data_IF_002348422911
#
_entry.id   IF_002348422911
#
_cell.length_a   1.000
_cell.length_b   1.000
_cell.length_c   1.000
_cell.angle_alpha   90.00
_cell.angle_beta   90.00
_cell.angle_gamma   90.00
#
_symmetry.space_group_name_H-M   'P 1'
#
loop_
_entity.id
_entity.type
_entity.pdbx_description
1 polymer ?
#
# COMPACT_ATOMS: atom_id res chain seq x y z
N UNK A 1 19.54 0.63 11.12
CA UNK A 1 18.69 0.33 10.35
C UNK A 1 17.55 1.99 10.35
N UNK A 2 17.47 2.58 9.71
CA UNK A 2 16.38 3.35 10.32
C UNK A 2 14.97 2.95 10.31
N UNK A 3 13.90 2.99 11.07
CA UNK A 3 12.75 2.67 10.93
C UNK A 3 11.86 2.98 9.77
N UNK A 4 11.69 2.20 9.13
CA UNK A 4 10.54 2.98 7.50
C UNK A 4 9.47 3.09 8.66
N UNK A 5 9.62 4.50 7.44
CA UNK A 5 7.88 4.91 8.07
C UNK A 5 6.83 4.37 6.83
N UNK A 6 5.71 4.32 7.15
CA UNK A 6 4.70 3.74 6.49
C UNK A 6 4.12 4.91 5.41
N UNK A 7 4.37 6.20 6.02
CA UNK A 7 3.90 7.55 5.06
C UNK A 7 5.05 7.49 4.27
N UNK A 8 6.10 7.44 4.05
CA UNK A 8 7.36 7.36 3.11
C UNK A 8 6.59 6.39 1.92
N UNK A 9 6.36 5.24 2.17
CA UNK A 9 5.98 4.02 1.73
C UNK A 9 4.55 4.30 0.92
N UNK A 10 3.72 4.90 1.28
CA UNK A 10 2.35 4.97 0.87
C UNK A 10 2.47 6.01 0.24
N UNK A 11 3.67 7.13 0.32
CA UNK A 11 4.08 8.44 -1.29
C UNK A 11 4.63 7.56 -1.95
N UNK A 12 5.48 6.64 -2.14
CA UNK A 12 6.21 6.00 -3.20
C UNK A 12 4.94 5.10 -4.15
N UNK A 13 4.39 4.74 -3.46
CA UNK A 13 2.64 3.82 -4.06
C UNK A 13 2.50 5.12 -4.83
N UNK A 14 2.43 5.77 -3.87
CA UNK A 14 1.02 6.81 -4.72
C UNK A 14 1.73 7.64 -5.74
N UNK A 15 2.97 8.07 -6.18
CA UNK A 15 3.80 8.55 -6.88
C UNK A 15 4.31 7.63 -8.05
N UNK A 16 4.56 6.12 -7.82
CA UNK A 16 4.20 4.89 -8.94
C UNK A 16 2.62 5.15 -9.36
N UNK A 17 1.65 5.05 -8.74
CA UNK A 17 0.22 4.41 -9.45
C UNK A 17 -0.06 5.59 -10.16
N UNK A 18 0.19 7.12 -9.54
CA UNK A 18 0.06 8.28 -10.61
C UNK A 18 0.71 7.90 -11.93
N UNK A 19 1.68 7.91 -12.16
CA UNK A 19 2.92 8.03 -13.32
C UNK A 19 2.38 6.63 -14.02
N UNK A 20 1.73 5.44 -14.34
CA UNK A 20 1.03 4.20 -14.77
C UNK A 20 2.36 3.88 -15.05
N UNK A 21 3.52 3.93 -14.31
CA UNK A 21 4.87 2.86 -14.59
C UNK A 21 4.93 1.85 -14.39
N UNK A 22 4.06 1.10 -13.91
CA UNK A 22 4.20 -0.33 -13.04
C UNK A 22 2.78 -0.68 -13.13
N UNK A 23 2.35 -1.57 -14.05
CA UNK A 23 1.27 -2.43 -14.32
C UNK A 23 1.23 -3.42 -12.97
N UNK A 24 2.04 -4.28 -12.68
CA UNK A 24 2.03 -4.97 -11.56
C UNK A 24 1.54 -4.49 -10.42
N UNK A 25 1.94 -2.99 -10.15
CA UNK A 25 1.84 -2.64 -8.65
C UNK A 25 -0.04 -2.03 -8.74
N UNK A 26 -0.19 -1.73 -10.22
CA UNK A 26 -1.17 -1.43 -10.18
C UNK A 26 -2.66 -2.34 -9.76
N UNK A 27 -2.09 -3.01 -10.75
CA UNK A 27 -3.40 -4.86 -10.40
C UNK A 27 -3.05 -5.13 -9.26
N UNK A 28 -1.73 -5.35 -7.91
CA UNK A 28 -2.04 -4.98 -6.76
C UNK A 28 -2.66 -4.22 -5.96
N UNK A 29 -2.68 -3.13 -6.31
CA UNK A 29 -3.62 -1.96 -5.95
C UNK A 29 -4.97 -2.06 -5.63
N UNK A 30 -5.44 -2.67 -7.50
CA UNK A 30 -6.83 -2.82 -7.55
C UNK A 30 -7.29 -4.16 -6.55
N UNK A 31 -6.56 -5.15 -6.82
CA UNK A 31 -6.69 -6.43 -5.75
C UNK A 31 -6.76 -5.64 -4.12
N UNK A 32 -6.35 -4.94 -4.09
CA UNK A 32 -6.62 -3.99 -1.93
C UNK A 32 -7.94 -3.26 -2.40
N UNK A 33 -7.77 -2.71 -3.06
CA UNK A 33 -9.18 -2.02 -3.17
C UNK A 33 -10.61 -3.20 -3.31
N UNK A 34 -10.73 -3.79 -4.03
CA UNK A 34 -11.39 -4.83 -3.48
C UNK A 34 -11.61 -5.64 -2.55
N UNK A 35 -10.49 -6.23 -2.03
CA UNK A 35 -10.88 -7.04 -0.85
C UNK A 35 -10.98 -5.99 0.05
N UNK A 36 -10.96 -5.35 0.41
CA UNK A 36 -11.68 -4.16 1.73
C UNK A 36 -12.85 -3.19 1.47
N UNK A 37 -13.14 -3.24 0.08
CA UNK A 37 -14.04 -3.25 -0.49
C UNK A 37 -15.10 -4.34 0.14
N UNK A 38 -14.89 -5.73 0.20
CA UNK A 38 -15.89 -6.53 0.79
C UNK A 38 -15.62 -6.45 2.22
N UNK A 39 -14.91 -5.81 2.67
CA UNK A 39 -14.97 -6.05 4.24
C UNK A 39 -15.62 -5.35 4.45
N UNK A 40 -15.45 -3.78 3.71
CA UNK A 40 -16.57 -2.58 4.24
C UNK A 40 -18.14 -3.44 4.03
N UNK A 41 -18.14 -3.95 3.29
CA UNK A 41 -19.81 -4.41 3.04
C UNK A 41 -20.06 -5.58 4.01
N UNK A 42 -19.12 -6.07 4.30
CA UNK A 42 -19.00 -7.22 5.80
C UNK A 42 -19.39 -7.03 7.43
N UNK A 43 -18.62 -5.87 7.22
CA UNK A 43 -18.43 -5.48 8.58
C UNK A 43 -18.25 -3.84 9.24
N UNK A 44 -19.24 -3.19 8.04
CA UNK A 44 -19.37 -1.69 8.20
C UNK A 44 -18.46 -0.70 8.29
N UNK A 45 -16.95 -1.27 7.54
CA UNK A 45 -16.07 -0.09 7.94
C UNK A 45 -15.97 0.70 6.79
N UNK A 46 -15.01 1.59 6.80
CA UNK A 46 -14.93 2.61 5.56
C UNK A 46 -13.27 2.50 5.02
N UNK A 47 -12.77 1.24 5.03
CA UNK A 47 -11.83 1.18 4.52
C UNK A 47 -11.25 1.95 2.53
N UNK A 48 -12.53 1.89 1.79
CA UNK A 48 -11.97 2.18 0.74
C UNK A 48 -12.10 3.85 0.66
N UNK A 49 -12.69 4.80 1.71
CA UNK A 49 -12.58 6.23 2.48
C UNK A 49 -11.10 6.34 2.33
N UNK A 50 -10.22 5.69 3.11
CA UNK A 50 -9.03 5.46 3.84
C UNK A 50 -8.21 5.15 2.55
N UNK A 51 -8.29 4.14 1.71
CA UNK A 51 -7.77 3.98 0.79
C UNK A 51 -7.45 4.83 -0.38
N UNK A 52 -8.72 5.59 -0.60
CA UNK A 52 -8.87 6.74 -1.74
C UNK A 52 -8.45 7.85 -1.23
N UNK A 53 -8.32 8.43 -0.31
CA UNK A 53 -7.82 9.56 0.33
C UNK A 53 -6.25 9.21 0.66
N UNK A 54 -5.68 8.46 0.37
CA UNK A 54 -3.93 8.23 0.64
C UNK A 54 -3.76 7.96 -0.47
N UNK A 55 -4.23 6.79 -1.30
CA UNK A 55 -3.52 6.77 -2.71
C UNK A 55 -3.72 7.75 -3.97
N UNK A 56 -5.03 7.48 -3.71
CA UNK A 56 -5.94 8.18 -5.14
C UNK A 56 -6.04 9.52 -5.32
N UNK A 57 -6.08 10.37 -3.78
CA UNK A 57 -6.74 11.72 -3.76
C UNK A 57 -5.08 12.34 -3.16
N UNK A 58 -4.00 11.73 -3.29
CA UNK A 58 -2.84 12.62 -2.96
C UNK A 58 -2.88 13.10 -1.52
N UNK A 59 -3.26 12.54 -0.53
CA UNK A 59 -3.57 13.09 0.55
C UNK A 59 -2.14 13.71 1.40
N UNK A 60 -1.68 13.14 1.21
CA UNK A 60 -0.13 12.85 1.69
C UNK A 60 0.74 14.00 1.09
N UNK A 61 0.05 14.50 -0.15
CA UNK A 61 0.56 15.56 -0.65
C UNK A 61 0.75 16.83 0.30
N UNK A 62 -0.86 17.01 0.13
CA UNK A 62 -1.35 18.13 1.13
C UNK A 62 -1.72 18.51 2.69
N UNK A 63 -1.84 17.32 3.36
CA UNK A 63 -1.95 16.87 4.78
C UNK A 63 -1.07 16.28 5.38
N UNK A 64 -0.98 16.27 6.66
CA UNK A 64 -0.36 15.20 7.48
C UNK A 64 -1.22 14.13 8.11
N UNK A 65 -0.91 12.91 8.20
CA UNK A 65 -1.36 12.00 8.76
C UNK A 65 -2.35 12.08 10.17
N UNK A 66 -1.93 12.94 10.96
CA UNK A 66 -2.99 13.61 12.11
C UNK A 66 -4.27 14.48 11.27
N UNK A 67 -4.23 14.77 10.17
CA UNK A 67 -5.90 15.48 9.76
C UNK A 67 -6.29 14.28 8.68
N UNK A 68 -5.54 13.31 8.52
CA UNK A 68 -6.40 11.66 8.03
C UNK A 68 -7.29 11.49 8.94
N UNK A 69 -6.71 11.27 10.15
CA UNK A 69 -7.55 10.44 11.30
C UNK A 69 -8.99 11.35 11.71
N UNK A 70 -8.79 12.29 11.79
CA UNK A 70 -9.74 13.51 11.92
C UNK A 70 -10.97 13.46 10.60
N UNK A 71 -10.22 13.29 9.82
CA UNK A 71 -11.31 13.15 8.38
C UNK A 71 -12.02 11.80 8.24
N UNK A 72 -11.35 10.68 8.63
CA UNK A 72 -12.16 9.63 8.48
C UNK A 72 -12.77 9.34 9.66
N UNK A 73 -12.54 10.12 10.85
CA UNK A 73 -13.39 9.58 12.19
C UNK A 73 -12.42 8.60 13.11
N UNK A 74 -11.29 8.37 13.02
CA UNK A 74 -10.23 7.51 13.14
C UNK A 74 -9.51 7.45 14.14
N UNK A 75 -9.49 6.88 15.38
CA UNK A 75 -8.61 6.97 16.21
C UNK A 75 -7.09 6.65 15.73
N UNK A 76 -6.17 6.97 16.25
CA UNK A 76 -4.33 7.10 15.57
C UNK A 76 -4.29 5.61 15.28
N UNK A 77 -4.45 4.51 16.40
CA UNK A 77 -3.97 3.40 16.67
C UNK A 77 -4.80 2.22 15.67
N UNK A 78 -5.91 2.70 15.12
CA UNK A 78 -6.91 2.32 14.15
C UNK A 78 -6.45 2.72 12.73
N UNK A 79 -6.16 3.85 12.65
CA UNK A 79 -5.99 4.31 11.15
C UNK A 79 -4.60 3.31 10.89
N UNK A 80 -3.27 3.24 11.82
CA UNK A 80 -2.47 2.80 12.15
C UNK A 80 -2.75 1.64 11.47
N UNK A 81 -3.34 0.56 12.03
CA UNK A 81 -3.76 -0.39 12.01
C UNK A 81 -4.30 -1.14 10.34
N UNK A 82 -5.04 -0.01 9.76
CA UNK A 82 -5.72 -0.39 8.74
C UNK A 82 -4.80 -0.20 7.69
N UNK A 83 -3.68 1.07 7.72
CA UNK A 83 -2.22 1.48 7.07
C UNK A 83 -1.34 -0.08 6.68
N UNK A 84 -1.05 -0.81 7.93
CA UNK A 84 -0.24 -1.51 7.85
C UNK A 84 -0.89 -2.53 7.20
N UNK A 85 -2.15 -2.96 7.29
CA UNK A 85 -3.02 -4.35 6.39
C UNK A 85 -3.37 -3.95 5.24
N UNK A 86 -3.48 -2.61 4.76
CA UNK A 86 -2.87 -2.38 3.19
C UNK A 86 -1.84 -2.45 2.80
N UNK A 87 -0.96 -1.91 3.65
CA UNK A 87 0.76 -2.26 2.40
C UNK A 87 1.20 -3.71 3.06
N UNK A 88 0.79 -4.38 3.64
CA UNK A 88 0.90 -5.88 4.31
C UNK A 88 0.07 -7.02 2.53
N UNK A 89 -0.81 -6.43 2.52
CA UNK A 89 -1.72 -7.05 1.45
C UNK A 89 -0.97 -6.54 0.15
N UNK A 90 -0.75 -5.28 -0.04
CA UNK A 90 -0.68 -4.86 -1.26
C UNK A 90 0.85 -5.46 -1.54
N UNK A 91 2.37 -5.77 -0.49
CA UNK A 91 3.34 -6.12 -0.70
C UNK A 91 3.37 -7.94 -1.22
N UNK A 92 2.19 -8.56 -0.80
CA UNK A 92 1.94 -9.65 -0.53
C UNK A 92 1.59 -9.93 -2.13
N UNK A 93 0.41 -9.41 -2.47
CA UNK A 93 0.04 -9.47 -3.78
C UNK A 93 1.19 -9.03 -5.04
N UNK A 94 1.57 -7.86 -5.11
CA UNK A 94 3.08 -7.16 -5.83
C UNK A 94 3.91 -8.26 -5.88
N UNK A 95 4.84 -8.37 -4.46
CA UNK A 95 5.55 -9.68 -4.35
C UNK A 95 5.87 -10.89 -4.88
N UNK A 96 4.33 -11.35 -4.47
CA UNK A 96 4.24 -12.23 -4.61
C UNK A 96 4.40 -13.27 -3.28
N UNK A 97 4.41 -12.96 -2.34
CA UNK A 97 4.91 -13.97 -1.05
C UNK A 97 3.91 -14.76 -0.84
N UNK A 98 4.16 -16.11 -0.23
CA UNK A 98 3.55 -16.59 0.02
C UNK A 98 3.24 -16.66 1.50
N UNK A 99 3.58 -16.04 2.52
CA UNK A 99 3.32 -15.69 3.83
C UNK A 99 3.48 -14.18 4.51
N UNK A 100 2.97 -13.49 5.17
CA UNK A 100 3.13 -12.06 5.50
C UNK A 100 4.05 -12.00 6.58
N UNK A 101 4.82 -11.58 6.78
CA UNK A 101 5.96 -11.47 7.72
C UNK A 101 6.30 -9.54 8.25
N UNK A 102 6.93 -9.25 9.02
CA UNK A 102 7.31 -8.48 9.59
C UNK A 102 8.14 -7.68 8.81
N UNK A 103 8.96 -8.28 7.78
CA UNK A 103 9.66 -7.73 6.85
C UNK A 103 8.97 -6.97 5.64
N UNK A 104 7.93 -7.67 5.71
CA UNK A 104 7.07 -7.51 4.03
C UNK A 104 6.93 -5.84 3.82
N UNK A 105 7.27 -4.63 4.84
CA UNK A 105 7.23 -3.25 4.55
C UNK A 105 8.70 -3.11 4.08
N UNK A 106 9.38 -4.06 4.28
CA UNK A 106 11.04 -3.07 4.09
C UNK A 106 11.28 -4.07 2.70
N UNK A 107 10.71 -5.60 2.05
CA UNK A 107 11.05 -5.82 1.06
C UNK A 107 10.29 -5.09 -0.38
N UNK A 108 8.86 -4.06 0.34
CA UNK A 108 8.32 -3.33 -0.74
C UNK A 108 9.01 -2.31 -1.10
N UNK A 109 8.99 -1.50 -0.31
CA UNK A 109 9.98 -0.14 -0.01
C UNK A 109 11.21 -0.38 -0.60
N UNK A 110 12.15 -2.00 -0.53
CA UNK A 110 13.22 -1.65 -1.65
C UNK A 110 12.86 -2.55 -2.92
N UNK A 111 11.70 -3.42 -3.48
CA UNK A 111 11.18 -3.09 -4.60
C UNK A 111 10.97 -1.93 -5.13
N UNK A 112 10.36 -0.98 -4.59
CA UNK A 112 9.78 0.16 -5.29
C UNK A 112 10.80 1.29 -5.02
N UNK A 113 11.78 1.53 -4.54
CA UNK A 113 12.76 2.55 -4.65
C UNK A 113 13.70 1.76 -5.38
N UNK A 114 13.63 0.88 -6.07
CA UNK A 114 14.50 1.05 -6.84
C UNK A 114 13.99 -0.40 -8.29
N UNK A 115 13.39 0.58 -9.48
CA UNK A 115 12.56 0.11 -10.07
C UNK A 115 13.14 -0.90 -11.04
N UNK A 116 14.50 -1.01 -11.68
CA UNK A 116 14.99 -1.94 -12.03
C UNK A 116 15.44 -3.21 -11.98
N UNK A 117 14.51 -3.42 -10.35
CA UNK A 117 14.96 -4.82 -10.15
C UNK A 117 13.76 -5.69 -10.45
N UNK A 118 12.66 -5.11 -10.53
CA UNK A 118 11.68 -5.94 -10.64
C UNK A 118 11.20 -6.91 -12.29
N UNK A 119 12.11 -6.36 -13.02
CA UNK A 119 11.99 -7.16 -14.22
C UNK A 119 13.01 -7.98 -14.22
N UNK A 120 14.11 -8.52 -13.44
CA UNK A 120 15.06 -9.14 -13.20
C UNK A 120 14.40 -10.83 -12.63
N UNK A 121 13.65 -10.76 -11.79
CA UNK A 121 12.49 -11.65 -11.33
C UNK A 121 11.64 -12.24 -11.90
N UNK A 122 11.13 -12.07 -13.33
CA UNK A 122 10.24 -12.63 -13.78
C UNK A 122 11.63 -13.32 -15.32
N UNK A 123 12.76 -13.31 -15.03
CA UNK A 123 13.41 -14.06 -16.22
C UNK A 123 13.78 -15.47 -15.82
N UNK A 124 14.24 -15.60 -14.42
CA UNK A 124 14.38 -16.31 -13.54
C UNK A 124 13.53 -17.61 -13.50
N UNK A 125 12.49 -17.44 -13.80
CA UNK A 125 11.33 -18.66 -14.10
C UNK A 125 10.68 -19.07 -15.18
N UNK A 126 11.46 -18.46 -16.38
CA UNK A 126 11.30 -19.30 -17.96
C UNK A 126 12.81 -19.70 -18.28
N UNK A 127 13.74 -20.29 -17.42
CA UNK A 127 15.04 -20.85 -17.39
C UNK A 127 15.33 -22.46 -17.61
#
# INVERSE_FOLDING_TARGET
MRKLQIKTLEMLITDILHSSKDENLSSAFAYVQNHFSDEDYLYDTDHNSVISAIYLQNFYKYKKVKALSREMHLDTKTLLNYRKAYLRLLAKQYLNLFETTNADLALLYAALSNPDRNDAAQLEQDG
#
